data_IF_235712499758
#
_entry.id   IF_235712499758
#
_cell.length_a   1.000
_cell.length_b   1.000
_cell.length_c   1.000
_cell.angle_alpha   90.00
_cell.angle_beta   90.00
_cell.angle_gamma   90.00
#
_symmetry.space_group_name_H-M   'P 1'
#
loop_
_entity.id
_entity.type
_entity.pdbx_description
1 polymer ?
#
# COMPACT_ATOMS: atom_id res chain seq x y z
N UNK A 1 35.61 10.30 -11.74
CA UNK A 1 36.35 8.88 -11.43
C UNK A 1 36.18 8.92 -9.97
N UNK A 2 35.35 8.31 -9.52
CA UNK A 2 35.24 7.22 -8.17
C UNK A 2 35.83 6.43 -7.66
N UNK A 3 36.32 6.59 -6.63
CA UNK A 3 36.61 5.16 -6.04
C UNK A 3 36.06 4.53 -5.28
N UNK A 4 35.78 3.04 -5.29
CA UNK A 4 35.13 2.08 -4.73
C UNK A 4 36.04 1.72 -3.59
N UNK A 5 35.51 2.27 -2.06
CA UNK A 5 36.21 1.91 -1.03
C UNK A 5 35.72 0.36 -0.62
N UNK A 6 36.51 -0.96 -0.61
CA UNK A 6 36.15 -1.98 -0.18
C UNK A 6 36.52 -2.02 1.54
N UNK A 7 34.66 -1.75 2.03
CA UNK A 7 34.30 -1.82 3.37
C UNK A 7 33.87 -3.55 4.02
N UNK A 8 33.67 -4.03 5.03
CA UNK A 8 33.85 -5.22 5.27
C UNK A 8 32.00 -5.62 5.18
N UNK A 9 31.27 -5.98 4.61
CA UNK A 9 29.94 -6.11 4.44
C UNK A 9 29.15 -5.40 5.66
N UNK A 10 28.78 -4.79 5.69
CA UNK A 10 27.83 -4.25 6.87
C UNK A 10 26.75 -5.06 6.63
N UNK A 11 26.78 -5.59 7.72
CA UNK A 11 25.28 -6.31 8.25
C UNK A 11 23.83 -5.60 8.29
N UNK A 12 23.44 -6.18 7.24
CA UNK A 12 22.19 -5.33 6.52
C UNK A 12 21.23 -5.13 7.84
N UNK A 13 20.91 -3.60 8.02
CA UNK A 13 19.95 -2.96 9.07
C UNK A 13 18.52 -4.02 9.03
N UNK A 14 17.73 -4.47 9.87
CA UNK A 14 16.55 -5.01 9.71
C UNK A 14 15.66 -3.96 9.18
N UNK A 15 15.83 -3.16 9.13
CA UNK A 15 15.35 -1.98 7.92
C UNK A 15 15.09 -2.39 6.76
N UNK A 16 16.69 -2.19 6.09
CA UNK A 16 16.66 -2.64 4.66
C UNK A 16 15.90 -3.97 4.17
N UNK A 17 15.63 -4.91 5.07
CA UNK A 17 15.03 -6.22 4.84
C UNK A 17 13.47 -5.82 4.97
N UNK A 18 12.95 -5.11 5.49
CA UNK A 18 11.68 -4.68 5.56
C UNK A 18 11.08 -5.89 6.51
N UNK A 19 11.89 -6.33 7.95
CA UNK A 19 11.16 -7.53 8.80
C UNK A 19 11.20 -6.63 9.79
N UNK A 20 9.20 -6.86 10.48
CA UNK A 20 8.81 -6.42 11.44
C UNK A 20 9.16 -7.33 12.91
N UNK A 21 9.22 -7.32 13.89
CA UNK A 21 9.36 -8.08 15.31
C UNK A 21 7.70 -8.31 15.65
N UNK A 22 7.34 -9.80 15.42
CA UNK A 22 6.01 -9.65 16.01
C UNK A 22 6.05 -10.68 17.54
N UNK A 23 4.82 -10.91 17.74
CA UNK A 23 4.61 -11.68 18.99
C UNK A 23 5.06 -13.62 18.80
N UNK A 24 5.16 -13.67 17.41
CA UNK A 24 5.30 -14.89 16.44
C UNK A 24 6.53 -14.94 16.25
N UNK A 25 7.49 -14.13 16.18
CA UNK A 25 8.85 -13.68 15.33
C UNK A 25 8.77 -12.75 13.93
N UNK A 26 9.78 -12.86 13.37
CA UNK A 26 9.94 -11.90 12.23
C UNK A 26 8.82 -12.10 11.45
N UNK A 27 7.83 -10.97 10.78
CA UNK A 27 6.82 -11.10 9.78
C UNK A 27 7.24 -9.45 9.75
N UNK A 28 6.74 -9.40 8.32
CA UNK A 28 6.54 -8.85 6.75
C UNK A 28 5.43 -8.63 5.87
N UNK A 29 4.83 -7.45 5.48
CA UNK A 29 3.33 -7.26 5.20
C UNK A 29 4.02 -6.81 3.69
N UNK A 30 3.23 -7.65 2.41
CA UNK A 30 3.26 -7.34 1.13
C UNK A 30 2.15 -6.40 0.70
N UNK A 31 2.48 -4.95 0.29
CA UNK A 31 1.24 -4.03 0.08
C UNK A 31 1.82 -4.35 -1.72
N UNK A 32 0.33 -4.33 -2.62
CA UNK A 32 0.39 -4.75 -4.08
C UNK A 32 -0.54 -3.41 -4.54
N UNK A 33 -0.39 -3.66 -5.35
CA UNK A 33 -1.21 -2.43 -6.50
C UNK A 33 -1.63 -3.40 -8.03
N UNK A 34 -2.97 -3.09 -8.31
CA UNK A 34 -3.26 -3.90 -9.78
C UNK A 34 -3.77 -2.57 -10.77
N UNK A 35 -4.10 -3.11 -11.95
CA UNK A 35 -4.49 -2.58 -12.71
C UNK A 35 -6.06 -2.92 -12.91
N UNK A 36 -6.83 -2.09 -13.49
CA UNK A 36 -8.25 -2.44 -13.74
C UNK A 36 -8.71 -4.10 -14.51
N UNK A 37 -7.64 -4.96 -14.67
CA UNK A 37 -7.13 -6.14 -15.62
C UNK A 37 -7.17 -7.03 -14.27
N UNK A 38 -6.70 -6.63 -12.98
CA UNK A 38 -6.09 -7.43 -11.96
C UNK A 38 -4.21 -7.94 -12.47
N UNK A 39 -3.15 -6.91 -13.38
CA UNK A 39 -2.11 -7.60 -13.21
C UNK A 39 -1.21 -6.27 -12.21
N UNK A 40 -0.42 -6.80 -11.64
CA UNK A 40 0.45 -6.21 -10.86
C UNK A 40 1.20 -5.26 -11.10
N UNK A 41 0.99 -4.38 -10.77
CA UNK A 41 1.75 -2.74 -11.19
C UNK A 41 2.50 -2.14 -10.33
N UNK A 42 2.74 -2.85 -9.11
CA UNK A 42 3.77 -2.68 -7.77
C UNK A 42 3.29 -3.34 -6.75
N UNK A 43 5.04 -3.15 -5.92
CA UNK A 43 4.67 -4.29 -4.18
C UNK A 43 5.81 -3.27 -3.47
N UNK A 44 5.27 -3.14 -2.31
CA UNK A 44 6.10 -2.30 -1.39
C UNK A 44 6.09 -3.53 0.36
N UNK A 45 7.47 -4.11 0.20
CA UNK A 45 7.55 -4.57 1.64
C UNK A 45 7.38 -4.21 2.75
N UNK A 46 6.77 -3.93 3.48
CA UNK A 46 6.60 -3.38 4.80
C UNK A 46 6.66 -4.30 6.11
N UNK A 47 7.58 -3.74 6.93
CA UNK A 47 7.77 -4.60 8.57
C UNK A 47 6.22 -5.08 9.14
N UNK A 48 5.98 -5.77 9.61
CA UNK A 48 4.92 -6.58 10.13
C UNK A 48 4.13 -6.09 11.34
N UNK A 49 5.43 -5.53 11.72
CA UNK A 49 4.53 -4.31 12.77
C UNK A 49 3.93 -2.79 12.34
N UNK A 50 4.54 -2.36 11.35
CA UNK A 50 4.44 -1.13 10.05
C UNK A 50 2.61 -1.01 10.04
N UNK A 51 2.04 0.33 9.85
CA UNK A 51 0.88 0.07 9.91
C UNK A 51 0.50 0.41 8.56
N UNK A 52 -0.66 -0.46 7.90
CA UNK A 52 -1.03 -0.42 6.46
C UNK A 52 -0.86 1.19 5.57
N UNK A 53 -0.93 1.96 6.84
CA UNK A 53 -0.98 3.62 6.48
C UNK A 53 0.38 4.33 5.94
N UNK A 54 1.47 3.31 6.22
CA UNK A 54 2.72 3.35 5.99
C UNK A 54 3.16 3.44 4.66
N UNK A 55 2.99 2.19 4.07
CA UNK A 55 2.92 2.03 2.80
C UNK A 55 2.05 2.68 1.26
N UNK A 56 1.34 3.44 1.69
CA UNK A 56 -0.17 4.29 1.26
C UNK A 56 1.19 5.07 0.29
N UNK A 57 1.42 6.04 0.82
CA UNK A 57 2.23 7.11 0.22
C UNK A 57 3.57 6.63 -1.14
N UNK A 58 4.01 5.76 -0.63
CA UNK A 58 5.38 5.49 -1.46
C UNK A 58 4.34 5.16 -2.64
N UNK A 59 3.40 4.02 -2.30
CA UNK A 59 2.80 3.26 -3.51
C UNK A 59 1.71 4.44 -4.52
N UNK A 60 1.01 5.10 -3.58
CA UNK A 60 0.33 6.28 -4.33
C UNK A 60 1.27 7.40 -5.33
N UNK A 61 2.28 7.98 -4.39
CA UNK A 61 2.66 8.82 -5.16
C UNK A 61 3.03 8.74 -6.49
N UNK A 62 3.93 7.37 -6.86
CA UNK A 62 4.22 6.90 -8.42
C UNK A 62 3.21 6.91 -9.19
N UNK A 63 1.92 6.77 -8.99
CA UNK A 63 1.26 6.83 -10.32
C UNK A 63 -0.19 7.85 -9.88
N UNK A 64 -0.32 9.05 -8.55
CA UNK A 64 -0.73 9.83 -8.96
C UNK A 64 -1.30 10.85 -9.93
N UNK A 65 -0.36 11.13 -10.72
CA UNK A 65 -0.77 11.77 -12.26
C UNK A 65 -1.15 10.69 -13.07
N UNK A 66 -1.48 9.54 -13.20
CA UNK A 66 -1.54 8.86 -13.96
C UNK A 66 -2.58 7.67 -13.32
N UNK A 67 -3.60 8.38 -12.90
CA UNK A 67 -4.90 7.44 -12.31
C UNK A 67 -6.36 8.52 -12.42
N UNK A 68 -7.32 7.67 -12.49
CA UNK A 68 -8.25 8.93 -11.94
C UNK A 68 -9.07 8.54 -10.63
N UNK A 69 -9.10 7.20 -10.43
CA UNK A 69 -9.53 6.73 -9.63
C UNK A 69 -8.44 5.70 -8.84
N UNK A 70 -8.69 5.51 -7.40
CA UNK A 70 -7.87 4.98 -6.35
C UNK A 70 -8.95 3.63 -5.89
N UNK A 71 -8.84 2.80 -5.71
CA UNK A 71 -9.59 1.55 -5.06
C UNK A 71 -8.52 1.00 -3.76
N UNK A 72 -9.08 1.36 -2.32
CA UNK A 72 -8.14 0.25 -1.47
C UNK A 72 -9.26 0.56 -0.46
N UNK A 73 -8.36 -0.45 0.64
CA UNK A 73 -9.21 -1.11 1.40
C UNK A 73 -9.48 -0.34 2.86
N UNK A 74 -10.51 -0.67 3.41
CA UNK A 74 -11.28 0.47 4.55
C UNK A 74 -10.49 0.33 5.72
N UNK A 75 -8.81 0.07 5.88
CA UNK A 75 -8.23 0.11 6.74
C UNK A 75 -7.23 1.43 6.20
N UNK A 76 -7.60 1.80 5.02
CA UNK A 76 -6.69 2.78 4.39
C UNK A 76 -7.27 4.29 4.74
N UNK A 77 -8.94 4.40 5.62
CA UNK A 77 -9.82 5.46 5.45
C UNK A 77 -8.77 6.10 6.64
N UNK A 78 -8.27 7.21 5.94
CA UNK A 78 -7.49 8.01 7.40
C UNK A 78 -7.83 9.02 6.61
N UNK A 79 -7.49 10.29 7.27
CA UNK A 79 -7.60 11.87 6.65
C UNK A 79 -6.55 12.50 6.00
N UNK A 80 -5.45 12.38 6.60
CA UNK A 80 -4.25 12.14 5.61
C UNK A 80 -4.30 11.52 4.31
N UNK A 81 -4.83 9.98 4.56
CA UNK A 81 -5.06 9.71 2.77
C UNK A 81 -5.25 10.31 2.36
N UNK A 82 -7.11 10.53 2.18
CA UNK A 82 -8.06 11.12 1.71
C UNK A 82 -7.21 12.48 1.29
N UNK A 83 -6.90 13.24 2.34
CA UNK A 83 -6.45 14.89 1.57
C UNK A 83 -5.32 14.34 0.53
N UNK A 84 -4.49 13.56 0.83
CA UNK A 84 -3.22 13.49 -0.06
C UNK A 84 -3.97 12.95 -1.67
N UNK A 85 -4.80 12.37 -1.92
CA UNK A 85 -5.54 11.58 -2.51
C UNK A 85 -6.04 12.69 -3.14
N UNK A 86 -6.83 13.42 -2.91
CA UNK A 86 -7.70 14.83 -3.17
C UNK A 86 -6.69 15.36 -3.63
N UNK A 87 -5.82 16.44 -2.82
CA UNK A 87 -4.30 16.67 -3.47
C UNK A 87 -4.17 16.67 -4.57
N UNK A 88 -4.08 15.29 -5.28
CA UNK A 88 -3.91 14.45 -6.57
C UNK A 88 -4.92 14.91 -7.33
N UNK A 89 -5.76 15.18 -7.26
CA UNK A 89 -7.36 15.40 -8.31
C UNK A 89 -7.61 13.73 -8.25
N UNK A 90 -7.55 12.98 -7.30
CA UNK A 90 -7.99 11.22 -7.72
C UNK A 90 -9.15 11.37 -6.86
N UNK A 91 -10.44 10.51 -7.39
CA UNK A 91 -11.00 9.79 -6.76
C UNK A 91 -10.88 8.75 -5.50
N UNK A 92 -10.89 9.08 -3.88
CA UNK A 92 -10.98 7.78 -3.42
C UNK A 92 -12.16 7.00 -3.29
N UNK A 93 -12.07 5.78 -3.65
CA UNK A 93 -13.15 4.81 -3.41
C UNK A 93 -12.23 4.05 -2.46
N UNK A 94 -12.50 4.57 -1.35
CA UNK A 94 -11.95 4.10 -0.12
C UNK A 94 -13.10 3.71 1.17
N UNK A 95 -14.05 2.61 1.86
CA UNK A 95 -15.09 2.17 2.33
C UNK A 95 -14.72 2.87 3.87
N UNK A 96 -15.49 4.55 4.49
CA UNK A 96 -15.67 4.78 5.64
C UNK A 96 -15.08 3.56 6.82
N UNK A 97 -14.28 3.72 7.95
CA UNK A 97 -14.05 2.91 8.94
C UNK A 97 -15.64 3.26 9.93
N UNK A 98 -16.15 2.50 10.47
CA UNK A 98 -17.34 2.20 11.45
C UNK A 98 -17.32 3.15 12.10
N UNK A 99 -16.28 3.50 12.71
CA UNK A 99 -16.17 4.37 14.06
C UNK A 99 -15.87 5.80 13.49
N UNK A 100 -15.98 5.82 12.47
CA UNK A 100 -15.77 7.41 11.76
C UNK A 100 -17.18 8.03 12.17
N UNK A 101 -16.48 9.75 12.89
CA UNK A 101 -17.59 10.10 13.29
C UNK A 101 -18.58 11.16 11.99
N UNK A 102 -17.93 11.20 10.43
CA UNK A 102 -18.42 11.59 9.52
C UNK A 102 -17.77 10.87 8.37
N UNK A 103 -19.17 9.72 8.50
CA UNK A 103 -18.61 8.62 7.18
C UNK A 103 -18.42 9.29 5.72
N UNK A 104 -17.44 9.36 4.64
CA UNK A 104 -17.60 9.86 3.04
C UNK A 104 -18.19 8.38 2.51
N UNK A 105 -19.69 8.63 2.20
CA UNK A 105 -19.91 7.43 0.98
C UNK A 105 -18.86 7.50 -0.64
N UNK A 106 -19.05 6.19 -0.30
CA UNK A 106 -17.88 5.48 -1.75
C UNK A 106 -18.62 5.19 -2.75
N UNK A 107 -18.29 4.89 -3.93
CA UNK A 107 -18.91 3.96 -5.08
C UNK A 107 -18.86 2.87 -4.60
N UNK A 108 -20.02 2.12 -4.46
CA UNK A 108 -19.89 0.62 -3.80
C UNK A 108 -19.49 -0.36 -5.35
N UNK A 109 -20.17 0.40 -6.77
CA UNK A 109 -19.80 -0.61 -7.65
C UNK A 109 -18.55 -0.62 -8.16
N UNK A 110 -18.00 0.80 -7.99
CA UNK A 110 -16.42 0.67 -8.23
C UNK A 110 -15.71 -0.78 -7.43
N UNK A 111 -16.28 -0.13 -6.17
CA UNK A 111 -15.40 -1.11 -4.82
C UNK A 111 -15.48 -2.57 -4.95
N UNK A 112 -16.42 -3.16 -5.99
CA UNK A 112 -16.48 -4.36 -6.26
C UNK A 112 -15.35 -5.29 -7.10
N UNK A 113 -14.51 -3.96 -7.65
CA UNK A 113 -13.70 -4.14 -8.24
C UNK A 113 -12.10 -4.98 -7.62
N UNK A 114 -12.32 -4.51 -6.33
CA UNK A 114 -11.14 -4.61 -5.37
C UNK A 114 -11.08 -6.34 -5.46
N UNK A 115 -12.06 -7.15 -5.96
CA UNK A 115 -11.76 -9.03 -5.61
C UNK A 115 -10.86 -9.05 -7.42
N UNK A 116 -10.10 -7.61 -8.08
CA UNK A 116 -9.13 -8.40 -8.88
C UNK A 116 -7.66 -8.03 -8.03
N UNK A 117 -7.84 -7.21 -6.94
CA UNK A 117 -6.69 -7.26 -6.04
C UNK A 117 -6.55 -8.61 -4.72
N UNK A 118 -7.47 -8.99 -4.85
CA UNK A 118 -7.48 -10.08 -3.87
C UNK A 118 -7.14 -11.90 -5.37
N UNK A 119 -8.01 -11.56 -5.98
CA UNK A 119 -7.30 -12.76 -6.89
C UNK A 119 -5.87 -12.38 -7.58
N UNK A 120 -5.68 -11.19 -7.11
CA UNK A 120 -3.63 -11.14 -7.21
C UNK A 120 -3.13 -11.80 -6.17
N UNK A 121 -3.39 -11.24 -5.12
CA UNK A 121 -3.17 -12.45 -3.96
C UNK A 121 -3.31 -13.66 -3.58
N UNK A 122 -4.47 -14.19 -4.02
CA UNK A 122 -4.45 -15.61 -4.37
C UNK A 122 -3.26 -16.23 -5.35
N UNK A 123 -3.60 -15.40 -6.38
CA UNK A 123 -2.01 -15.83 -7.52
C UNK A 123 -0.72 -15.57 -7.16
N UNK A 124 -0.47 -14.66 -5.99
CA UNK A 124 1.39 -14.64 -5.64
C UNK A 124 1.34 -15.63 -4.50
N UNK A 125 0.37 -16.52 -4.00
CA UNK A 125 0.07 -17.09 -2.42
C UNK A 125 0.05 -18.52 -3.23
N UNK A 126 -0.24 -18.92 -4.05
CA UNK A 126 -0.45 -20.51 -5.01
C UNK A 126 0.93 -20.56 -6.09
#
# INVERSE_FOLDING_TARGET
MAAFGNGPPKKGAQEAEALGRSHGGFTTKLQARCDGRGRPLGFVLTPGQAHDIQGFGPLFRMIADRIETLLADKGYDSDAIREEIAKAGVEAVIPAKSNRRAPTPHDREKYRWRNLVERLFNKLKN
#
